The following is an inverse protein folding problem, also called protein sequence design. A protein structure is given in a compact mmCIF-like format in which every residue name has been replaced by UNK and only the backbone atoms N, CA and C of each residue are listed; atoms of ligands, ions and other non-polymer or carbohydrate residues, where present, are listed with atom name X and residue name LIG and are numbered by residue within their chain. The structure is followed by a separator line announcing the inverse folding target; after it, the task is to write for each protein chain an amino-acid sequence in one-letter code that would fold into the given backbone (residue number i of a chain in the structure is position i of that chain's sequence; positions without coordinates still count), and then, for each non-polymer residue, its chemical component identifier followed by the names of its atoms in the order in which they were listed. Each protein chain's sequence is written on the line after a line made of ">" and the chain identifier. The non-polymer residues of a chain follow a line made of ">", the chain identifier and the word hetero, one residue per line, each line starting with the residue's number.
data_IF_225224628751
#
_entry.id   IF_225224628751
#
_cell.length_a   1.000
_cell.length_b   1.000
_cell.length_c   1.000
_cell.angle_alpha   90.00
_cell.angle_beta   90.00
_cell.angle_gamma   90.00
#
_symmetry.space_group_name_H-M   'P 1'
#
loop_
_entity.id
_entity.type
_entity.pdbx_description
1 polymer ?
#
# COMPACT_ATOMS: atom_id res chain seq x y z
N UNK A 1 -10.96 -2.08 -21.08
CA UNK A 1 -12.10 -2.56 -19.96
C UNK A 1 -13.31 -3.90 -20.22
N UNK A 2 -12.56 -5.03 -19.01
CA UNK A 2 -12.87 -6.36 -18.98
C UNK A 2 -14.16 -6.13 -18.39
N UNK A 3 -15.39 -6.76 -18.44
CA UNK A 3 -16.50 -7.13 -18.12
C UNK A 3 -16.34 -8.42 -17.53
N UNK A 4 -16.44 -8.59 -16.07
CA UNK A 4 -17.02 -9.93 -15.40
C UNK A 4 -17.79 -9.88 -15.06
N UNK A 5 -18.79 -9.95 -16.14
CA UNK A 5 -20.55 -10.65 -15.99
C UNK A 5 -20.27 -12.34 -15.77
N UNK A 6 -19.55 -12.95 -16.08
CA UNK A 6 -19.46 -14.26 -15.51
C UNK A 6 -19.23 -14.80 -14.09
N UNK A 7 -17.67 -14.18 -13.65
CA UNK A 7 -18.09 -14.27 -12.13
C UNK A 7 -19.09 -13.80 -11.37
N UNK A 8 -19.72 -12.46 -11.94
CA UNK A 8 -20.97 -11.48 -11.23
C UNK A 8 -21.62 -12.79 -11.34
N UNK A 9 -22.51 -12.85 -12.00
CA UNK A 9 -23.48 -13.97 -12.59
C UNK A 9 -23.54 -15.34 -11.55
N UNK A 10 -22.76 -15.95 -11.58
CA UNK A 10 -22.55 -17.01 -10.75
C UNK A 10 -22.56 -16.09 -9.17
N UNK A 11 -21.57 -15.14 -8.98
CA UNK A 11 -21.69 -14.52 -7.31
C UNK A 11 -22.87 -14.41 -6.99
N UNK A 12 -23.86 -13.80 -7.74
CA UNK A 12 -25.17 -13.00 -6.99
C UNK A 12 -25.94 -14.57 -7.26
N UNK A 13 -26.04 -15.50 -7.81
CA UNK A 13 -26.63 -16.32 -7.84
C UNK A 13 -26.67 -17.45 -7.24
N UNK A 14 -25.36 -17.50 -6.26
CA UNK A 14 -24.85 -18.33 -5.36
C UNK A 14 -25.40 -17.37 -4.09
N UNK A 15 -25.10 -16.31 -3.93
CA UNK A 15 -25.17 -15.11 -2.69
C UNK A 15 -27.14 -15.12 -2.31
N UNK A 16 -27.64 -15.86 -3.46
CA UNK A 16 -29.03 -15.53 -3.46
C UNK A 16 -29.60 -17.08 -3.57
N UNK A 17 -28.87 -17.90 -2.82
CA UNK A 17 -29.07 -19.59 -2.88
C UNK A 17 -29.47 -20.14 -4.32
N UNK A 18 -29.46 -19.41 -5.23
CA UNK A 18 -30.42 -19.98 -6.59
C UNK A 18 -29.77 -20.98 -7.44
N UNK A 19 -30.58 -21.81 -7.93
CA UNK A 19 -29.72 -22.74 -9.09
C UNK A 19 -29.80 -22.08 -10.61
N UNK A 20 -28.96 -22.77 -11.20
CA UNK A 20 -28.63 -22.64 -12.60
C UNK A 20 -30.00 -22.91 -13.60
N UNK A 21 -30.41 -23.82 -12.59
CA UNK A 21 -31.62 -24.36 -13.46
C UNK A 21 -33.18 -23.33 -13.55
N UNK A 22 -32.93 -22.78 -12.12
CA UNK A 22 -34.54 -21.77 -11.85
C UNK A 22 -34.18 -20.56 -12.94
N UNK A 23 -32.89 -19.98 -12.97
CA UNK A 23 -32.30 -19.02 -13.60
C UNK A 23 -33.07 -19.39 -15.13
N UNK A 24 -32.70 -20.54 -15.63
CA UNK A 24 -33.05 -20.72 -16.68
C UNK A 24 -34.11 -21.49 -17.36
N UNK A 25 -35.27 -21.81 -15.95
CA UNK A 25 -36.87 -22.25 -16.02
C UNK A 25 -37.05 -20.15 -16.32
N UNK A 26 -37.11 -19.61 -15.64
CA UNK A 26 -37.04 -18.44 -16.15
C UNK A 26 -36.94 -17.59 -17.15
N UNK A 27 -35.99 -17.77 -17.69
CA UNK A 27 -35.40 -17.36 -19.26
C UNK A 27 -35.80 -18.58 -20.36
N UNK A 28 -36.52 -18.97 -19.83
CA UNK A 28 -37.06 -20.23 -21.09
C UNK A 28 -35.89 -20.87 -21.87
N UNK A 29 -34.57 -20.99 -21.48
CA UNK A 29 -33.49 -21.50 -21.61
C UNK A 29 -32.76 -22.36 -21.36
N UNK A 30 -31.90 -23.17 -22.27
CA UNK A 30 -31.33 -24.67 -21.88
C UNK A 30 -30.48 -24.27 -20.43
N UNK A 31 -30.48 -24.92 -19.23
CA UNK A 31 -29.37 -25.08 -18.22
C UNK A 31 -28.20 -24.74 -18.64
N UNK A 32 -27.50 -25.15 -19.47
CA UNK A 32 -26.36 -25.69 -19.74
C UNK A 32 -26.26 -24.33 -20.70
N UNK A 33 -26.87 -23.43 -21.00
CA UNK A 33 -26.65 -21.99 -21.51
C UNK A 33 -26.09 -20.94 -20.32
N UNK A 34 -27.00 -21.24 -19.50
CA UNK A 34 -26.81 -20.62 -18.22
C UNK A 34 -25.37 -20.83 -17.28
N UNK A 35 -24.82 -22.23 -17.14
CA UNK A 35 -23.62 -22.63 -17.26
C UNK A 35 -22.58 -21.97 -18.21
N UNK A 36 -22.64 -22.15 -19.38
CA UNK A 36 -21.95 -21.27 -20.23
C UNK A 36 -21.45 -20.07 -20.08
N UNK A 37 -22.28 -19.27 -19.54
CA UNK A 37 -21.90 -18.14 -19.13
C UNK A 37 -21.50 -17.72 -18.20
N UNK A 38 -21.49 -18.48 -17.02
CA UNK A 38 -20.94 -18.66 -15.74
C UNK A 38 -19.51 -18.97 -15.95
N UNK A 39 -18.99 -19.94 -16.92
CA UNK A 39 -17.83 -20.38 -17.40
C UNK A 39 -16.66 -19.33 -18.20
N UNK A 40 -17.66 -18.31 -18.95
CA UNK A 40 -17.29 -17.25 -19.80
C UNK A 40 -16.88 -17.74 -21.09
N UNK A 41 -18.00 -19.19 -21.52
CA UNK A 41 -17.63 -19.59 -23.03
C UNK A 41 -19.04 -18.91 -23.45
N UNK A 42 -18.99 -17.65 -23.06
CA UNK A 42 -20.60 -16.92 -23.95
C UNK A 42 -21.16 -15.87 -23.03
N UNK A 43 -21.73 -15.02 -24.15
CA UNK A 43 -22.45 -14.33 -23.21
C UNK A 43 -23.90 -14.06 -23.08
N UNK A 44 -25.17 -13.58 -22.06
CA UNK A 44 -26.39 -13.55 -22.31
C UNK A 44 -26.58 -12.75 -23.60
N UNK A 45 -27.64 -12.57 -24.67
CA UNK A 45 -28.26 -11.64 -25.50
C UNK A 45 -28.17 -10.36 -24.82
N UNK A 46 -28.31 -9.20 -25.01
CA UNK A 46 -28.58 -7.80 -24.45
C UNK A 46 -29.84 -7.58 -24.45
N UNK A 47 -30.65 -7.93 -24.66
CA UNK A 47 -32.59 -8.34 -24.40
C UNK A 47 -32.70 -9.25 -23.01
N UNK A 48 -31.46 -10.33 -22.61
CA UNK A 48 -31.73 -10.72 -21.96
C UNK A 48 -31.65 -10.04 -20.63
N UNK A 49 -30.52 -9.44 -20.37
CA UNK A 49 -29.69 -9.14 -19.16
C UNK A 49 -30.31 -8.02 -18.26
N UNK A 50 -31.60 -7.15 -19.17
CA UNK A 50 -32.39 -6.90 -17.64
C UNK A 50 -33.49 -7.73 -17.70
N UNK A 51 -34.06 -9.19 -17.64
CA UNK A 51 -34.20 -10.11 -17.17
C UNK A 51 -33.92 -10.75 -16.37
N UNK A 52 -32.59 -11.21 -16.74
CA UNK A 52 -31.83 -11.55 -15.38
C UNK A 52 -31.58 -10.95 -14.31
N UNK A 53 -31.18 -9.41 -14.52
CA UNK A 53 -31.15 -8.34 -13.97
C UNK A 53 -32.34 -8.35 -12.80
N UNK A 54 -33.27 -8.58 -13.04
CA UNK A 54 -35.00 -8.13 -12.51
C UNK A 54 -35.24 -9.42 -11.42
N UNK A 55 -34.62 -10.89 -12.20
CA UNK A 55 -34.60 -12.03 -11.13
C UNK A 55 -33.53 -12.18 -10.53
N UNK A 56 -32.67 -11.49 -10.31
CA UNK A 56 -31.90 -11.59 -9.28
C UNK A 56 -31.69 -10.33 -8.65
N UNK A 57 -32.68 -9.34 -8.75
CA UNK A 57 -33.29 -7.71 -8.01
C UNK A 57 -31.87 -7.33 -7.44
N UNK A 58 -31.32 -7.17 -8.64
CA UNK A 58 -29.84 -6.22 -8.61
C UNK A 58 -30.14 -5.08 -10.30
N UNK A 59 -29.41 -4.04 -10.42
CA UNK A 59 -29.29 -3.25 -11.62
C UNK A 59 -28.65 -3.97 -12.63
N UNK A 60 -28.47 -3.46 -13.89
CA UNK A 60 -28.08 -4.29 -15.08
C UNK A 60 -26.40 -3.83 -14.69
N UNK A 61 -26.38 -2.77 -14.08
CA UNK A 61 -24.87 -1.97 -13.85
C UNK A 61 -24.38 -3.24 -12.94
N UNK A 62 -24.91 -3.29 -11.89
CA UNK A 62 -24.06 -4.57 -10.80
C UNK A 62 -23.74 -6.02 -11.77
N UNK A 63 -24.83 -6.23 -12.48
CA UNK A 63 -24.87 -7.92 -13.11
C UNK A 63 -23.21 -7.75 -14.30
N UNK A 64 -23.24 -6.66 -14.77
CA UNK A 64 -22.13 -6.72 -15.77
C UNK A 64 -20.95 -5.98 -14.79
N UNK A 65 -21.33 -5.90 -13.28
CA UNK A 65 -19.84 -5.21 -12.76
C UNK A 65 -19.96 -3.64 -12.71
N UNK A 66 -20.04 -2.64 -13.75
CA UNK A 66 -19.99 -1.68 -13.90
C UNK A 66 -19.64 -0.79 -12.93
N UNK A 67 -20.30 -1.15 -11.57
CA UNK A 67 -20.28 -0.44 -10.68
C UNK A 67 -19.04 -0.01 -10.02
N UNK A 68 -18.21 -1.65 -9.68
CA UNK A 68 -17.23 -1.91 -9.58
C UNK A 68 -16.13 -0.59 -10.39
N UNK A 69 -16.35 -1.13 -11.84
CA UNK A 69 -15.57 -0.09 -12.66
C UNK A 69 -15.08 1.31 -12.79
N UNK A 70 -16.68 1.49 -12.27
CA UNK A 70 -16.55 3.48 -12.10
C UNK A 70 -15.98 3.53 -10.86
N UNK A 71 -16.37 2.55 -9.73
CA UNK A 71 -15.52 2.82 -8.31
C UNK A 71 -14.07 2.84 -8.54
N UNK A 72 -13.43 1.64 -8.92
CA UNK A 72 -12.37 1.85 -9.16
C UNK A 72 -11.61 2.83 -9.88
N UNK A 73 -12.21 2.89 -11.29
CA UNK A 73 -12.09 4.74 -11.85
C UNK A 73 -11.46 5.55 -10.94
N UNK A 74 -12.80 5.88 -10.14
CA UNK A 74 -12.60 7.05 -9.51
C UNK A 74 -11.43 7.48 -8.01
N UNK A 75 -11.51 5.67 -7.90
CA UNK A 75 -10.63 5.46 -6.76
C UNK A 75 -8.96 5.73 -7.43
N UNK A 76 -8.77 5.01 -8.73
CA UNK A 76 -7.65 5.58 -9.33
C UNK A 76 -7.35 7.29 -9.61
N UNK A 77 -8.27 7.61 -10.06
CA UNK A 77 -8.66 9.31 -10.19
C UNK A 77 -8.00 10.13 -8.88
N UNK A 78 -8.43 10.17 -8.14
CA UNK A 78 -7.68 10.19 -6.21
C UNK A 78 -6.70 9.96 -6.23
N UNK A 79 -6.05 8.89 -6.45
CA UNK A 79 -4.68 8.39 -5.90
C UNK A 79 -3.73 9.06 -7.22
N UNK A 80 -4.07 9.06 -8.35
CA UNK A 80 -3.52 10.07 -8.97
C UNK A 80 -3.32 11.60 -9.35
N UNK A 81 -4.05 12.03 -8.28
CA UNK A 81 -4.42 13.60 -7.96
C UNK A 81 -3.73 13.73 -6.62
N UNK A 82 -3.24 12.54 -5.49
CA UNK A 82 -2.38 12.79 -4.47
C UNK A 82 -1.40 12.59 -4.73
N UNK A 83 -1.23 12.00 -5.70
CA UNK A 83 0.78 11.67 -6.17
C UNK A 83 1.14 12.76 -7.07
N UNK A 84 0.18 13.92 -7.86
CA UNK A 84 0.59 15.00 -8.44
C UNK A 84 0.57 15.82 -7.02
N UNK A 85 0.29 16.27 -6.63
CA UNK A 85 -0.04 16.88 -4.89
C UNK A 85 1.09 16.95 -4.47
N UNK A 86 1.77 15.41 -4.12
CA UNK A 86 2.23 15.49 -3.47
C UNK A 86 3.79 15.67 -4.13
N UNK A 87 3.63 15.32 -5.37
CA UNK A 87 5.15 15.90 -6.08
C UNK A 87 5.55 17.46 -6.43
N UNK A 88 4.52 18.01 -6.41
CA UNK A 88 4.34 19.27 -5.78
C UNK A 88 4.47 19.79 -4.50
N UNK A 89 4.68 19.37 -3.55
CA UNK A 89 4.49 19.73 -2.04
C UNK A 89 3.12 20.27 -1.02
N UNK A 90 2.30 19.77 -2.22
CA UNK A 90 1.15 20.71 -1.67
C UNK A 90 0.55 19.54 -0.82
N UNK A 91 0.71 19.44 0.62
CA UNK A 91 0.56 18.97 1.06
C UNK A 91 -0.80 18.77 1.95
N UNK A 92 -1.00 19.72 2.46
CA UNK A 92 -2.58 20.42 2.86
C UNK A 92 -4.15 20.20 1.74
N UNK A 93 -3.54 20.29 0.66
CA UNK A 93 -4.20 19.85 -0.72
C UNK A 93 -4.86 18.14 -0.90
N UNK A 94 -3.81 17.79 -0.19
CA UNK A 94 -4.01 16.24 0.03
C UNK A 94 -5.25 15.82 1.43
N UNK A 95 -4.69 16.59 2.55
CA UNK A 95 -5.58 16.53 3.55
C UNK A 95 -7.00 16.42 3.08
N UNK A 96 -7.28 17.48 2.15
CA UNK A 96 -8.61 18.03 2.09
C UNK A 96 -9.01 17.12 0.79
N UNK A 97 -8.03 16.73 0.17
CA UNK A 97 -8.44 15.52 -1.30
C UNK A 97 -8.68 14.05 -0.45
N UNK A 98 -8.02 13.77 0.46
CA UNK A 98 -8.42 12.08 1.06
C UNK A 98 -9.54 12.33 2.23
N UNK A 99 -10.08 13.68 2.26
CA UNK A 99 -10.98 13.74 3.78
C UNK A 99 -12.51 13.92 2.58
N UNK A 100 -11.97 14.42 1.67
CA UNK A 100 -13.21 14.25 0.36
C UNK A 100 -13.26 12.69 -0.38
N UNK A 101 -12.36 12.25 -0.24
CA UNK A 101 -12.24 10.81 -0.76
C UNK A 101 -12.93 10.26 0.02
N UNK A 102 -12.64 10.20 1.47
CA UNK A 102 -13.50 9.19 2.29
C UNK A 102 -14.55 9.24 2.69
N UNK A 103 -15.57 10.74 2.91
CA UNK A 103 -16.88 10.71 2.47
C UNK A 103 -17.57 9.96 1.77
N UNK A 104 -16.99 9.32 0.48
CA UNK A 104 -17.43 8.72 -0.75
C UNK A 104 -16.76 7.37 -0.60
N UNK A 105 -15.73 6.63 0.05
CA UNK A 105 -15.02 5.77 0.39
C UNK A 105 -14.56 5.55 1.96
N UNK A 106 -15.64 5.56 2.58
CA UNK A 106 -15.01 5.34 3.99
C UNK A 106 -14.38 4.70 4.50
N UNK A 107 -14.62 3.16 4.12
CA UNK A 107 -13.57 2.22 4.18
C UNK A 107 -12.87 1.80 3.35
N UNK A 108 -12.13 2.76 2.80
CA UNK A 108 -10.82 2.69 2.01
C UNK A 108 -9.60 2.78 2.77
N UNK A 109 -8.76 1.66 2.98
CA UNK A 109 -7.89 1.80 3.64
C UNK A 109 -6.36 2.53 3.09
N UNK A 110 -6.60 2.60 1.77
CA UNK A 110 -5.45 3.02 1.05
C UNK A 110 -5.70 4.97 1.20
N UNK A 111 -7.31 5.04 1.05
CA UNK A 111 -7.26 6.59 1.31
C UNK A 111 -6.73 7.13 2.60
N UNK A 112 -7.10 6.31 3.67
CA UNK A 112 -6.84 6.81 5.15
C UNK A 112 -5.59 6.29 5.12
N UNK A 113 -4.57 5.60 5.27
CA UNK A 113 -3.15 5.73 5.15
C UNK A 113 -3.02 6.82 4.08
N UNK A 114 -2.78 7.41 3.02
CA UNK A 114 -2.39 8.35 2.80
C UNK A 114 -2.96 9.65 3.06
N UNK A 115 -3.73 9.49 4.11
CA UNK A 115 -4.12 10.95 4.44
C UNK A 115 -3.36 10.86 5.94
N UNK A 116 -3.42 9.53 6.97
CA UNK A 116 -2.39 9.26 7.75
C UNK A 116 -0.78 10.19 7.85
N UNK A 117 -0.39 9.85 6.43
CA UNK A 117 0.98 10.42 5.75
C UNK A 117 0.64 11.44 5.84
N UNK A 118 -0.23 12.56 5.13
CA UNK A 118 -0.35 13.99 4.87
C UNK A 118 -0.42 14.63 6.51
N UNK A 119 -1.43 14.10 7.29
CA UNK A 119 -1.02 14.59 8.47
C UNK A 119 0.08 14.78 8.96
N UNK A 120 0.46 13.67 9.02
CA UNK A 120 2.28 13.30 9.74
C UNK A 120 2.92 13.89 9.27
N UNK A 121 3.34 14.42 8.21
CA UNK A 121 4.15 15.75 6.95
C UNK A 121 3.74 16.84 7.90
N UNK A 122 2.76 17.40 7.80
CA UNK A 122 2.17 18.94 8.64
C UNK A 122 2.76 19.07 9.61
N UNK A 123 2.50 17.40 10.32
CA UNK A 123 3.18 17.69 11.95
C UNK A 123 2.30 18.86 13.40
N UNK A 124 1.28 18.79 12.72
CA UNK A 124 0.40 20.25 13.50
C UNK A 124 0.24 19.01 14.40
N UNK A 125 -0.23 19.26 16.29
CA UNK A 125 -0.83 18.26 17.20
C UNK A 125 -1.64 18.06 17.02
N UNK A 126 -2.81 18.57 16.61
CA UNK A 126 -4.26 18.28 16.41
C UNK A 126 -4.44 17.08 14.97
N UNK A 127 -3.30 17.27 14.03
CA UNK A 127 -2.95 16.16 13.10
C UNK A 127 -2.51 15.15 13.32
N UNK A 128 -1.27 15.23 14.28
CA UNK A 128 -1.10 13.67 14.75
C UNK A 128 -1.92 13.21 15.56
N UNK A 129 -2.66 13.64 16.33
CA UNK A 129 -3.88 12.78 17.13
C UNK A 129 -4.75 12.20 15.93
N UNK A 130 -5.42 12.88 15.08
CA UNK A 130 -6.07 12.48 14.21
C UNK A 130 -5.51 10.89 13.28
N UNK A 131 -4.19 11.45 12.97
CA UNK A 131 -3.23 10.66 11.87
C UNK A 131 -3.11 9.32 13.17
N UNK A 132 -3.22 9.22 14.64
CA UNK A 132 -3.22 8.08 15.24
C UNK A 132 -4.53 7.55 15.24
N UNK A 133 -5.06 7.78 15.32
CA UNK A 133 -6.43 7.43 15.54
C UNK A 133 -7.13 6.52 14.31
N UNK A 134 -6.64 7.33 12.51
CA UNK A 134 -7.13 6.90 11.83
C UNK A 134 -6.08 5.59 11.89
N UNK A 135 -4.89 5.69 12.25
CA UNK A 135 -3.68 4.32 11.84
C UNK A 135 -4.39 3.11 13.09
N UNK A 136 -4.66 3.40 13.83
CA UNK A 136 -5.20 2.68 14.79
C UNK A 136 -6.37 1.83 14.39
N UNK A 137 -7.62 2.69 13.94
CA UNK A 137 -8.38 1.99 13.13
C UNK A 137 -8.16 1.22 11.50
N UNK A 138 -6.91 1.53 10.86
CA UNK A 138 -6.80 0.62 10.10
C UNK A 138 -6.01 -0.65 10.56
N UNK A 139 -5.44 -0.56 11.61
CA UNK A 139 -4.66 -1.94 12.46
C UNK A 139 -5.67 -2.99 12.69
N UNK A 140 -6.86 -2.14 13.11
CA UNK A 140 -7.80 -3.13 13.85
C UNK A 140 -8.55 -3.71 12.88
N UNK A 141 -8.73 -3.22 11.43
CA UNK A 141 -9.42 -3.72 10.52
C UNK A 141 -8.59 -4.40 9.11
N UNK A 142 -7.30 -4.19 8.99
CA UNK A 142 -6.12 -4.59 8.13
C UNK A 142 -5.83 -5.87 8.46
N UNK A 143 -5.92 -7.18 7.57
CA UNK A 143 -5.04 -8.11 7.67
C UNK A 143 -3.86 -8.36 6.62
N UNK A 144 -3.82 -7.34 5.94
CA UNK A 144 -2.59 -6.89 5.34
C UNK A 144 -1.40 -6.42 5.84
N UNK A 145 -0.11 -7.10 5.90
CA UNK A 145 1.14 -7.10 6.83
C UNK A 145 1.82 -5.88 6.40
N UNK A 146 1.86 -5.59 4.88
CA UNK A 146 2.45 -4.41 4.72
C UNK A 146 1.87 -3.24 4.82
N UNK A 147 0.86 -3.00 5.08
CA UNK A 147 -0.25 -1.76 4.92
C UNK A 147 0.48 -1.91 6.47
N UNK A 148 0.07 -2.80 7.21
CA UNK A 148 0.08 -3.10 9.07
C UNK A 148 1.30 -1.78 9.14
N UNK A 149 2.27 -2.55 8.20
CA UNK A 149 4.02 -2.26 9.14
C UNK A 149 4.22 -0.84 8.48
N UNK A 150 3.24 -0.02 7.33
CA UNK A 150 3.56 1.17 6.95
C UNK A 150 2.76 2.07 7.90
N UNK A 151 1.47 1.54 8.63
CA UNK A 151 0.84 2.42 9.52
C UNK A 151 1.53 2.26 10.95
N UNK A 152 1.91 1.21 11.18
CA UNK A 152 3.01 1.31 12.59
C UNK A 152 3.78 2.18 12.53
N UNK A 153 4.64 2.22 11.21
CA UNK A 153 6.08 3.50 11.35
C UNK A 153 5.10 4.88 11.48
N UNK A 154 4.21 5.24 10.71
CA UNK A 154 3.22 6.47 10.69
C UNK A 154 3.02 6.88 12.27
N UNK A 155 2.15 5.99 12.81
CA UNK A 155 1.72 5.87 14.39
C UNK A 155 3.32 6.23 15.23
N UNK A 156 4.24 5.57 15.20
CA UNK A 156 6.03 5.66 15.83
C UNK A 156 5.93 7.30 15.36
N UNK A 157 6.44 7.67 13.98
CA UNK A 157 6.77 9.13 13.79
C UNK A 157 5.88 9.95 14.49
N UNK A 158 4.45 9.61 14.22
CA UNK A 158 3.33 10.59 14.88
C UNK A 158 3.62 10.71 16.61
N UNK A 159 4.06 9.92 16.72
CA UNK A 159 4.15 9.53 18.83
C UNK A 159 5.95 10.36 19.17
N UNK A 160 6.13 10.61 18.03
CA UNK A 160 7.79 10.62 17.94
C UNK A 160 8.00 12.25 17.99
N UNK A 161 7.14 12.99 16.98
CA UNK A 161 6.81 14.17 16.97
C UNK A 161 5.85 14.87 18.07
N UNK A 162 4.92 14.22 18.86
CA UNK A 162 4.56 14.17 19.98
C UNK A 162 5.24 14.29 21.34
N UNK A 163 6.35 13.95 20.86
CA UNK A 163 7.77 13.62 22.21
C UNK A 163 7.54 12.43 23.12
N UNK A 164 6.08 11.93 22.41
CA UNK A 164 5.68 10.52 23.21
C UNK A 164 6.58 9.11 23.00
N UNK A 165 7.82 9.29 23.82
CA UNK A 165 8.84 8.21 23.14
C UNK A 165 7.97 6.72 23.32
N UNK A 166 7.81 7.15 25.01
CA UNK A 166 7.06 5.46 25.20
C UNK A 166 6.05 4.72 24.82
N UNK A 167 4.88 5.74 23.84
CA UNK A 167 4.39 5.11 23.01
C UNK A 167 4.80 4.93 21.98
N UNK A 168 6.00 5.90 21.23
CA UNK A 168 6.29 5.49 20.25
C UNK A 168 7.61 4.08 20.30
N UNK A 169 7.88 3.74 21.33
CA UNK A 169 8.91 2.57 21.83
C UNK A 169 7.73 1.38 21.74
N UNK A 170 6.55 1.50 22.32
CA UNK A 170 5.60 0.51 22.40
C UNK A 170 5.21 0.11 21.12
N UNK A 171 4.97 1.01 20.24
CA UNK A 171 4.77 0.74 18.76
C UNK A 171 5.92 -0.26 17.86
N UNK A 172 6.82 0.58 18.23
CA UNK A 172 8.40 -0.02 17.77
C UNK A 172 8.24 -1.86 17.73
N UNK A 173 8.14 -1.83 18.69
CA UNK A 173 8.27 -3.40 19.25
C UNK A 173 7.16 -4.57 18.46
N UNK A 174 6.27 -3.67 17.80
CA UNK A 174 5.34 -4.51 16.96
C UNK A 174 5.85 -4.73 15.43
N UNK A 175 6.66 -4.03 14.80
CA UNK A 175 7.40 -4.77 13.59
C UNK A 175 8.54 -5.48 14.17
N UNK A 176 8.80 -6.38 12.84
CA UNK A 176 9.68 -7.46 12.91
C UNK A 176 10.80 -6.61 12.90
N UNK A 177 11.94 -7.80 13.64
CA UNK A 177 13.53 -7.52 13.83
C UNK A 177 13.72 -7.85 11.74
N UNK A 178 15.40 -6.92 11.44
CA UNK A 178 15.89 -6.97 10.17
C UNK A 178 15.96 -8.13 10.08
N UNK A 179 16.19 -9.29 10.72
CA UNK A 179 16.34 -10.42 10.54
C UNK A 179 15.01 -11.24 10.15
N UNK A 180 14.44 -11.02 10.86
CA UNK A 180 13.13 -11.70 10.20
C UNK A 180 12.44 -11.49 8.71
N UNK A 181 12.84 -10.34 8.47
CA UNK A 181 12.16 -9.66 6.94
C UNK A 181 12.60 -10.83 5.93
N UNK A 182 11.47 -10.78 4.67
CA UNK A 182 11.25 -11.29 3.52
C UNK A 182 12.75 -12.04 2.97
N UNK A 183 13.47 -10.60 2.49
CA UNK A 183 14.71 -10.55 1.22
C UNK A 183 15.57 -11.11 1.87
N UNK A 184 15.62 -11.26 3.66
CA UNK A 184 16.75 -12.09 4.34
C UNK A 184 16.75 -13.60 4.34
N UNK A 185 15.36 -14.13 4.55
CA UNK A 185 15.38 -15.73 4.13
C UNK A 185 15.14 -16.24 3.08
N UNK A 186 14.83 -14.97 1.46
CA UNK A 186 14.67 -15.54 0.45
C UNK A 186 16.48 -15.77 0.38
N UNK A 187 17.05 -14.63 0.73
CA UNK A 187 19.11 -14.93 0.32
C UNK A 187 19.06 -16.61 0.87
N UNK A 188 18.91 -17.10 1.30
CA UNK A 188 18.74 -18.37 1.59
C UNK A 188 18.29 -19.58 1.26
N UNK A 189 17.23 -19.33 0.13
CA UNK A 189 16.48 -20.10 -0.92
C UNK A 189 17.23 -19.60 -2.14
N UNK A 190 17.22 -18.60 -2.69
CA UNK A 190 17.41 -18.27 -4.08
C UNK A 190 18.81 -18.87 -4.20
N UNK A 191 18.46 -18.90 -5.87
CA UNK A 191 19.69 -19.70 -6.39
C UNK A 191 20.19 -18.93 -7.82
N UNK A 192 21.69 -19.09 -8.14
CA UNK A 192 21.94 -18.46 -9.69
C UNK A 192 21.81 -17.03 -9.66
N UNK A 193 21.10 -16.66 -11.07
CA UNK A 193 20.61 -15.20 -11.43
C UNK A 193 19.52 -14.44 -10.64
N UNK A 194 18.71 -14.97 -9.61
CA UNK A 194 17.85 -14.39 -9.14
C UNK A 194 18.41 -13.92 -7.70
N UNK A 195 19.13 -14.93 -6.96
CA UNK A 195 19.92 -14.62 -5.70
C UNK A 195 21.19 -13.96 -5.88
N UNK A 196 21.73 -13.35 -7.25
CA UNK A 196 22.53 -12.38 -7.40
C UNK A 196 21.65 -10.94 -7.33
N UNK A 197 21.00 -10.88 -8.05
CA UNK A 197 19.86 -10.04 -8.36
C UNK A 197 19.47 -9.46 -6.63
N UNK A 198 18.60 -10.04 -5.90
CA UNK A 198 18.33 -10.22 -4.66
C UNK A 198 19.28 -9.75 -3.81
N UNK A 199 19.99 -10.38 -3.70
CA UNK A 199 21.18 -9.91 -2.57
C UNK A 199 22.58 -8.51 -3.31
N UNK A 200 22.45 -7.90 -4.73
CA UNK A 200 23.18 -7.11 -4.84
C UNK A 200 21.52 -5.80 -3.88
N UNK A 201 20.19 -5.98 -4.58
CA UNK A 201 19.50 -4.84 -4.17
C UNK A 201 19.64 -5.07 -2.39
N UNK A 202 19.84 -6.44 -1.89
CA UNK A 202 19.76 -5.95 -0.32
C UNK A 202 21.24 -5.59 -0.06
N UNK A 203 22.18 -5.66 -0.71
CA UNK A 203 24.02 -4.86 -0.34
C UNK A 203 23.19 -3.53 -0.10
N UNK A 204 22.71 -2.95 -1.10
CA UNK A 204 22.48 -1.37 -1.39
C UNK A 204 21.85 -0.82 -0.10
N UNK A 205 20.33 -1.49 0.07
CA UNK A 205 19.63 -1.64 1.37
C UNK A 205 20.22 -1.36 2.55
N UNK A 206 20.92 -2.23 2.65
CA UNK A 206 22.15 -2.71 4.52
C UNK A 206 22.69 -1.33 4.32
N UNK A 207 23.49 -1.16 3.56
CA UNK A 207 24.57 0.20 3.28
C UNK A 207 23.53 1.70 3.86
N UNK A 208 22.53 1.45 3.07
CA UNK A 208 21.56 2.53 3.61
C UNK A 208 20.90 2.83 4.97
N UNK A 209 20.71 1.42 5.58
CA UNK A 209 20.36 1.78 6.87
C UNK A 209 21.31 1.89 7.68
N UNK A 210 22.82 1.40 7.21
CA UNK A 210 23.83 1.66 7.87
C UNK A 210 24.00 3.28 8.11
N UNK A 211 24.17 4.11 6.82
CA UNK A 211 24.35 5.53 6.65
C UNK A 211 23.36 6.25 7.81
N UNK A 212 22.22 5.34 7.85
CA UNK A 212 20.54 6.33 8.44
C UNK A 212 21.13 6.11 10.03
N UNK A 213 21.24 4.96 10.15
CA UNK A 213 22.01 4.36 11.70
C UNK A 213 23.29 5.35 11.90
N UNK A 214 23.99 5.73 11.60
CA UNK A 214 25.35 6.54 11.67
C UNK A 214 25.10 8.01 11.69
N UNK A 215 24.06 8.28 10.96
CA UNK A 215 23.44 9.83 10.62
C UNK A 215 22.76 10.00 12.08
N UNK A 216 21.69 9.01 12.53
CA UNK A 216 21.01 9.21 13.66
C UNK A 216 22.31 9.21 14.80
N UNK A 217 23.21 8.56 14.62
CA UNK A 217 24.25 8.23 15.82
C UNK A 217 25.26 9.62 15.93
N UNK A 218 25.30 10.23 14.99
CA UNK A 218 26.45 11.65 14.77
C UNK A 218 25.30 12.36 15.38
N UNK A 219 24.31 12.35 14.96
CA UNK A 219 23.00 13.40 15.64
C UNK A 219 23.09 13.54 16.96
N UNK A 220 23.09 12.35 17.43
CA UNK A 220 23.16 12.04 19.53
C UNK A 220 23.87 13.37 20.35
N UNK A 221 25.34 13.35 19.15
CA UNK A 221 26.10 14.78 19.73
C UNK A 221 27.33 13.78 20.98
N UNK A 222 26.64 12.54 20.88
CA UNK A 222 27.41 11.81 22.33
C UNK A 222 29.40 11.65 21.39
N UNK A 223 29.64 11.75 20.64
CA UNK A 223 30.91 11.55 20.01
C UNK A 223 31.98 12.96 20.14
N UNK A 224 33.11 12.38 20.11
CA UNK A 224 34.51 13.14 19.71
C UNK A 224 34.20 13.77 18.13
N UNK A 225 34.93 14.72 17.88
CA UNK A 225 34.84 15.10 16.06
C UNK A 225 35.66 14.08 15.27
N UNK A 226 36.59 13.79 16.35
CA UNK A 226 37.56 12.64 15.41
C UNK A 226 37.09 11.85 15.21
N UNK A 227 36.39 10.62 16.17
CA UNK A 227 35.54 9.99 15.86
C UNK A 227 34.73 9.80 14.85
N UNK A 228 33.92 10.63 14.74
CA UNK A 228 32.87 11.62 13.72
C UNK A 228 33.41 11.17 12.37
N UNK A 229 34.56 11.98 12.50
CA UNK A 229 34.94 11.81 11.12
C UNK A 229 35.72 10.50 10.36
N UNK A 230 36.34 9.50 11.33
CA UNK A 230 36.83 8.58 10.94
C UNK A 230 35.50 7.66 10.71
N UNK A 231 34.21 7.72 11.00
CA UNK A 231 33.70 7.18 10.66
C UNK A 231 32.57 7.10 9.65
N UNK A 232 32.84 8.40 9.36
CA UNK A 232 32.49 9.04 8.04
C UNK A 232 33.44 8.69 6.71
N UNK A 233 34.72 8.89 6.67
CA UNK A 233 35.40 8.11 6.15
C UNK A 233 35.53 6.85 5.83
N UNK A 234 34.86 5.91 6.64
CA UNK A 234 35.09 4.69 6.80
C UNK A 234 33.80 4.07 5.71
N UNK A 235 32.81 4.91 6.21
CA UNK A 235 31.53 4.80 5.24
C UNK A 235 31.75 5.33 3.71
N UNK A 236 32.14 6.41 3.24
CA UNK A 236 32.68 6.76 1.84
C UNK A 236 33.26 5.38 1.46
N UNK A 237 34.74 4.84 2.39
CA UNK A 237 35.58 3.62 1.89
C UNK A 237 33.96 2.72 1.40
N UNK A 238 33.71 2.58 2.28
CA UNK A 238 32.17 1.30 1.75
C UNK A 238 31.71 1.60 0.66
N UNK A 239 31.44 2.66 0.37
CA UNK A 239 30.88 2.90 -0.54
C UNK A 239 31.20 3.21 -1.93
N UNK A 240 32.52 3.61 -1.77
CA UNK A 240 33.18 3.70 -3.19
C UNK A 240 34.02 2.05 -3.02
N UNK A 241 33.67 1.24 -2.24
CA UNK A 241 34.15 -0.64 -2.64
C UNK A 241 32.96 -1.09 -3.28
N UNK A 242 31.95 -1.01 -2.79
CA UNK A 242 30.80 -1.69 -3.36
C UNK A 242 30.25 -0.76 -4.72
N UNK A 243 30.09 0.31 -4.49
CA UNK A 243 29.78 0.78 -5.81
C UNK A 243 30.34 1.81 -7.20
N UNK A 244 31.70 1.87 -6.82
CA UNK A 244 32.63 2.66 -7.38
C UNK A 244 32.47 2.59 -8.95
N UNK A 245 31.39 1.92 -9.33
CA UNK A 245 31.36 1.94 -11.14
C UNK A 245 29.87 1.89 -11.73
N UNK A 246 29.12 1.90 -10.84
CA UNK A 246 27.49 1.73 -10.92
C UNK A 246 27.10 3.97 -10.45
N UNK A 247 26.26 4.01 -11.40
CA UNK A 247 25.21 5.24 -11.59
C UNK A 247 23.88 4.74 -10.47
N UNK A 248 24.40 4.24 -9.09
CA UNK A 248 23.09 4.36 -8.72
C UNK A 248 22.75 5.50 -7.83
N UNK A 249 21.94 6.09 -8.16
CA UNK A 249 21.13 7.31 -8.45
C UNK A 249 20.88 7.84 -6.84
N UNK A 250 22.03 7.33 -5.55
CA UNK A 250 21.85 7.76 -4.42
C UNK A 250 22.94 8.84 -3.95
N UNK A 251 22.40 9.93 -3.85
CA UNK A 251 23.09 11.03 -3.22
C UNK A 251 23.28 10.96 -1.93
N UNK A 252 24.97 11.24 -1.94
CA UNK A 252 25.42 11.11 -0.21
C UNK A 252 24.44 12.60 -0.04
N UNK A 253 23.56 12.00 0.46
CA UNK A 253 22.97 13.01 1.58
C UNK A 253 23.24 13.53 2.99
N UNK A 254 24.31 12.53 3.53
CA UNK A 254 24.59 12.28 4.90
C UNK A 254 26.24 13.01 5.19
N UNK A 255 27.24 13.19 4.17
CA UNK A 255 28.16 13.79 3.91
C UNK A 255 28.55 15.78 3.70
N UNK A 256 26.85 15.94 2.89
CA UNK A 256 26.53 17.36 3.13
C UNK A 256 26.29 18.22 4.43
N UNK A 257 25.94 17.36 5.27
CA UNK A 257 25.17 18.08 6.86
C UNK A 257 25.98 18.46 7.68
N UNK A 258 27.74 18.14 7.58
CA UNK A 258 28.40 17.71 8.42
C UNK A 258 29.44 19.39 8.36
N UNK A 259 29.32 20.16 7.29
CA UNK A 259 29.64 21.71 7.19
C UNK A 259 29.24 22.66 7.37
#
# INVERSE_FOLDING_TARGET
>A
MEIKLSENLKKIRLSKGITQEDLAKYLNIPEKTVSKWEQGDGYPGITLLPKIAAFYDVTVDELLGCDRIVKEKKINEYISMYNKNAGLGKIEDNIALMKAALLEFPNNLDFMTKLCLSLLYVGKEEYLDECIQIGEKILDVSTDYEQRFSVIQIIIYAYTNKKNLTKALEYAKKLPSIYSCQDVVLEGILKGGELLKLTQKNIGQYINLMDSSISWMLKSKEFAPGEAIFILETLDKLYNLFFYDKNYGYAHSSLYLVW
#
